data_IF_457329937085
#
_entry.id   IF_457329937085
#
_cell.length_a   1.000
_cell.length_b   1.000
_cell.length_c   1.000
_cell.angle_alpha   90.00
_cell.angle_beta   90.00
_cell.angle_gamma   90.00
#
_symmetry.space_group_name_H-M   'P 1'
#
loop_
_entity.id
_entity.type
_entity.pdbx_description
1 polymer ?
#
# COMPACT_ATOMS: atom_id res chain seq x y z
N UNK A 1 -2.24 -2.53 -29.65
CA UNK A 1 -0.87 -2.38 -28.63
C UNK A 1 0.34 -1.24 -29.39
N UNK A 2 0.99 -0.60 -29.07
CA UNK A 2 2.36 0.06 -29.75
C UNK A 2 3.49 -0.88 -28.78
N UNK A 3 4.21 -1.64 -29.97
CA UNK A 3 5.30 -2.35 -29.40
C UNK A 3 6.57 -1.32 -29.62
N UNK A 4 7.58 -2.30 -28.58
CA UNK A 4 9.12 -1.24 -28.74
C UNK A 4 9.03 -0.51 -27.10
N UNK A 5 10.05 0.55 -27.60
CA UNK A 5 10.72 0.82 -26.01
C UNK A 5 9.97 2.45 -25.67
N UNK A 6 9.58 2.83 -24.88
CA UNK A 6 9.19 4.01 -24.38
C UNK A 6 8.91 4.97 -25.26
N UNK A 7 10.37 5.29 -25.57
CA UNK A 7 11.10 6.90 -26.63
C UNK A 7 10.26 6.33 -27.94
N UNK A 8 10.21 5.23 -28.89
CA UNK A 8 9.29 4.70 -29.69
C UNK A 8 8.13 4.97 -29.54
N UNK A 9 7.54 4.21 -28.58
CA UNK A 9 5.68 4.73 -28.20
C UNK A 9 5.30 5.86 -28.34
N UNK A 10 6.30 7.13 -27.44
CA UNK A 10 5.85 8.41 -27.57
C UNK A 10 6.34 9.09 -28.83
N UNK A 11 7.76 8.66 -29.99
CA UNK A 11 7.55 8.82 -31.44
C UNK A 11 6.25 8.91 -32.16
N UNK A 12 6.04 7.39 -31.99
CA UNK A 12 4.85 7.13 -32.99
C UNK A 12 3.11 7.79 -32.35
N UNK A 13 3.14 8.04 -31.11
CA UNK A 13 2.00 8.61 -30.72
C UNK A 13 1.92 10.38 -30.89
N UNK A 14 3.47 10.86 -30.96
CA UNK A 14 3.68 12.39 -32.06
C UNK A 14 3.33 12.73 -32.97
N UNK A 15 3.67 11.79 -34.41
CA UNK A 15 3.52 11.34 -35.64
C UNK A 15 1.63 11.21 -35.45
N UNK A 16 1.30 10.34 -34.83
CA UNK A 16 -0.48 10.57 -35.20
C UNK A 16 -0.91 11.75 -34.45
N UNK A 17 -0.68 12.47 -33.49
CA UNK A 17 -1.25 14.11 -33.17
C UNK A 17 -0.42 14.82 -33.18
N UNK A 18 0.44 15.41 -34.97
CA UNK A 18 1.04 16.38 -35.12
C UNK A 18 0.79 16.31 -36.56
N UNK A 19 -0.56 15.51 -37.09
CA UNK A 19 -1.46 15.80 -38.51
C UNK A 19 -0.67 15.06 -39.28
N UNK A 20 0.75 14.68 -39.24
CA UNK A 20 1.27 13.60 -40.17
C UNK A 20 0.94 12.73 -40.50
N UNK A 21 0.15 11.72 -39.62
CA UNK A 21 -0.94 10.67 -40.01
C UNK A 21 -1.59 11.18 -41.23
N UNK A 22 -1.85 9.53 -41.83
CA UNK A 22 -3.06 9.40 -42.60
C UNK A 22 -4.48 9.99 -41.50
N UNK A 23 -4.78 10.41 -40.67
CA UNK A 23 -6.26 10.70 -39.92
C UNK A 23 -5.60 12.50 -39.69
N UNK A 24 -5.15 12.89 -40.39
CA UNK A 24 -4.68 14.30 -40.23
C UNK A 24 -5.24 14.59 -38.66
N UNK A 25 -4.93 14.11 -37.60
CA UNK A 25 -5.27 14.83 -36.09
C UNK A 25 -4.33 15.35 -35.75
N UNK A 26 -4.56 17.20 -35.06
CA UNK A 26 -3.94 18.06 -34.43
C UNK A 26 -4.37 18.10 -33.37
N UNK A 27 -4.02 17.94 -32.18
CA UNK A 27 -3.95 18.01 -30.98
C UNK A 27 -2.58 19.18 -30.03
N UNK A 28 -3.09 19.98 -30.07
CA UNK A 28 -1.73 20.42 -28.80
C UNK A 28 -1.66 20.03 -27.76
N UNK A 29 -2.57 19.92 -27.18
CA UNK A 29 -3.16 19.21 -25.83
C UNK A 29 -1.97 17.54 -25.62
N UNK A 30 -2.26 17.08 -26.68
CA UNK A 30 -1.81 15.55 -26.82
C UNK A 30 -0.55 16.06 -26.73
N UNK A 31 -0.26 16.72 -27.43
CA UNK A 31 1.44 16.76 -28.27
C UNK A 31 2.16 17.29 -26.73
N UNK A 32 1.79 18.22 -25.99
CA UNK A 32 2.39 18.88 -24.40
C UNK A 32 2.31 17.76 -23.42
N UNK A 33 1.04 16.47 -23.89
CA UNK A 33 1.31 15.57 -22.71
C UNK A 33 2.15 14.74 -22.80
N UNK A 34 2.81 14.41 -23.96
CA UNK A 34 3.64 13.87 -24.88
C UNK A 34 5.05 13.99 -24.66
N UNK A 35 5.13 15.46 -24.18
CA UNK A 35 6.49 16.29 -23.87
C UNK A 35 6.79 16.22 -22.48
N UNK A 36 5.74 16.17 -21.21
CA UNK A 36 5.48 15.68 -19.87
C UNK A 36 5.87 14.32 -19.90
N UNK A 37 5.15 13.60 -20.75
CA UNK A 37 5.37 11.91 -20.41
C UNK A 37 7.03 11.61 -20.58
N UNK A 38 7.53 12.09 -21.84
CA UNK A 38 8.70 12.21 -22.06
C UNK A 38 9.86 12.76 -20.91
N UNK A 39 9.68 13.62 -20.66
CA UNK A 39 10.31 14.08 -18.99
C UNK A 39 10.55 13.42 -18.02
N UNK A 40 9.15 12.83 -17.91
CA UNK A 40 8.93 12.59 -16.57
C UNK A 40 9.54 10.68 -16.68
N UNK A 41 9.28 10.11 -17.99
CA UNK A 41 10.71 8.87 -18.45
C UNK A 41 11.78 9.51 -18.01
N UNK A 42 12.52 10.08 -18.56
CA UNK A 42 13.54 10.87 -18.44
C UNK A 42 14.09 10.98 -16.69
N UNK A 43 13.40 11.17 -16.03
CA UNK A 43 13.52 11.11 -14.59
C UNK A 43 13.32 9.68 -14.23
N UNK A 44 12.24 8.97 -14.78
CA UNK A 44 12.64 7.69 -14.24
C UNK A 44 13.77 6.68 -14.40
N UNK A 45 14.72 6.88 -15.24
CA UNK A 45 15.46 6.40 -15.54
C UNK A 45 16.63 6.73 -14.84
N UNK A 46 16.68 8.23 -14.89
CA UNK A 46 17.74 8.74 -13.83
C UNK A 46 17.50 8.27 -12.68
N UNK A 47 16.53 8.22 -12.16
CA UNK A 47 16.34 7.65 -10.74
C UNK A 47 16.55 6.03 -10.52
N UNK A 48 16.65 5.28 -11.46
CA UNK A 48 17.35 3.68 -12.15
C UNK A 48 16.01 3.32 -11.00
N UNK A 49 15.02 3.37 -11.33
CA UNK A 49 13.86 2.48 -11.11
C UNK A 49 13.29 0.96 -11.16
N UNK A 50 13.80 0.26 -10.91
CA UNK A 50 13.73 -1.52 -11.28
C UNK A 50 12.43 -1.88 -11.61
N UNK A 51 11.19 -1.24 -11.22
CA UNK A 51 10.16 -1.49 -11.91
C UNK A 51 9.38 -1.32 -12.99
N UNK A 52 8.68 -2.26 -13.69
CA UNK A 52 8.56 -2.24 -15.28
C UNK A 52 7.24 -0.34 -15.18
N UNK A 53 7.63 0.09 -15.86
CA UNK A 53 6.75 0.76 -16.33
C UNK A 53 6.48 1.36 -17.58
N UNK A 54 5.16 1.36 -18.07
CA UNK A 54 4.93 1.47 -19.44
C UNK A 54 3.74 2.52 -19.33
N UNK A 55 3.52 2.77 -20.45
CA UNK A 55 2.73 3.83 -20.92
C UNK A 55 1.45 3.38 -21.15
N UNK A 56 0.65 3.74 -20.58
CA UNK A 56 -1.36 2.83 -20.96
C UNK A 56 -2.20 4.34 -21.45
N UNK A 57 -2.36 4.09 -22.66
CA UNK A 57 -2.76 5.11 -23.42
C UNK A 57 -4.74 4.90 -22.66
N UNK A 58 -5.17 4.01 -22.23
CA UNK A 58 -6.34 3.47 -21.73
C UNK A 58 -6.50 3.70 -20.03
N UNK A 59 -5.69 4.14 -19.72
CA UNK A 59 -5.48 4.47 -18.37
C UNK A 59 -6.12 5.55 -18.03
N UNK A 60 -7.54 5.69 -17.44
CA UNK A 60 -8.46 6.81 -17.03
C UNK A 60 -8.71 6.76 -15.59
N UNK A 61 -8.78 8.10 -14.88
CA UNK A 61 -9.18 8.26 -13.51
C UNK A 61 -10.36 8.77 -13.46
N UNK A 62 -11.19 8.63 -12.58
CA UNK A 62 -12.56 9.27 -13.01
C UNK A 62 -12.76 10.66 -12.13
N UNK A 63 -11.68 11.03 -11.61
CA UNK A 63 -11.31 13.07 -10.98
C UNK A 63 -10.87 13.19 -12.25
N UNK A 64 -11.99 14.71 -11.83
CA UNK A 64 -11.23 15.36 -13.31
C UNK A 64 -10.59 16.74 -12.57
N UNK A 65 -9.53 16.52 -11.44
CA UNK A 65 -9.02 17.33 -10.95
C UNK A 65 -7.35 17.54 -11.47
N UNK A 66 -7.30 15.79 -12.05
CA UNK A 66 -5.97 15.70 -12.46
C UNK A 66 -5.42 16.46 -14.06
N UNK A 67 -4.23 17.56 -13.83
CA UNK A 67 -3.84 18.52 -15.17
C UNK A 67 -2.83 18.18 -15.66
N UNK A 68 -2.02 16.82 -15.49
CA UNK A 68 -0.79 16.21 -16.04
C UNK A 68 -0.94 14.82 -16.08
N UNK A 69 0.30 13.95 -15.78
CA UNK A 69 0.35 12.90 -15.33
C UNK A 69 -0.18 11.86 -14.47
N UNK A 70 -0.78 10.67 -14.87
CA UNK A 70 -1.85 10.09 -14.31
C UNK A 70 -1.21 8.56 -13.83
N UNK A 71 -1.04 8.03 -12.67
CA UNK A 71 -0.61 6.83 -13.18
C UNK A 71 -0.97 5.69 -11.99
N UNK A 72 -1.22 4.43 -12.41
CA UNK A 72 -1.63 3.63 -11.76
C UNK A 72 -0.45 2.39 -11.05
N UNK A 73 -0.33 1.62 -10.07
CA UNK A 73 0.38 0.70 -10.04
C UNK A 73 -0.39 -0.76 -9.59
N UNK A 74 -0.04 -1.59 -10.93
CA UNK A 74 -0.65 -3.02 -10.35
C UNK A 74 0.21 -4.15 -9.94
N UNK A 75 -0.37 -5.60 -8.96
CA UNK A 75 0.22 -6.36 -8.88
C UNK A 75 0.57 -7.37 -9.88
N UNK A 76 1.66 -7.73 -10.15
CA UNK A 76 1.63 -8.67 -11.91
C UNK A 76 0.89 -10.00 -11.05
N UNK A 77 1.45 -10.58 -10.20
CA UNK A 77 0.97 -12.12 -10.30
C UNK A 77 0.04 -11.90 -8.88
N UNK A 78 -0.80 -10.99 -9.29
CA UNK A 78 -1.86 -11.61 -8.62
C UNK A 78 -3.30 -10.76 -9.00
N UNK A 79 -4.59 -11.15 -9.61
CA UNK A 79 -5.19 -10.45 -10.51
C UNK A 79 -6.20 -9.62 -9.75
N UNK A 80 -5.74 -8.54 -9.07
CA UNK A 80 -6.59 -7.14 -8.04
C UNK A 80 -6.39 -6.75 -9.30
N UNK A 81 -7.62 -5.71 -9.17
CA UNK A 81 -7.51 -4.02 -9.64
C UNK A 81 -6.20 -3.60 -9.20
N UNK A 82 -5.95 -1.84 -9.29
CA UNK A 82 -5.08 -1.05 -9.01
C UNK A 82 -4.83 -1.20 -7.30
N UNK A 83 -4.01 -1.06 -6.85
CA UNK A 83 -3.56 -0.77 -5.76
C UNK A 83 -2.37 0.31 -4.82
N UNK A 84 -2.90 0.95 -6.44
CA UNK A 84 -2.61 2.25 -6.04
C UNK A 84 -2.35 3.19 -7.11
N UNK A 85 -2.42 4.52 -6.66
CA UNK A 85 -2.69 5.70 -7.76
C UNK A 85 -3.22 6.64 -7.61
N UNK A 86 -2.31 7.82 -8.83
CA UNK A 86 -2.45 8.66 -8.29
C UNK A 86 -2.07 10.07 -9.83
N UNK A 87 -1.74 11.30 -9.44
CA UNK A 87 -1.37 12.24 -10.50
C UNK A 87 -1.29 13.20 -9.99
N UNK A 88 -0.84 14.42 -10.91
CA UNK A 88 -0.29 15.65 -10.75
C UNK A 88 -2.04 16.68 -10.97
N UNK A 89 -2.18 17.30 -10.25
CA UNK A 89 -3.17 18.89 -10.25
C UNK A 89 -2.58 19.75 -9.83
N UNK A 90 -3.22 20.98 -10.51
CA UNK A 90 -2.20 22.28 -10.26
C UNK A 90 -3.38 23.50 -10.18
N UNK A 91 -4.84 22.77 -10.08
CA UNK A 91 -5.52 23.52 -9.48
C UNK A 91 -6.69 23.71 -8.38
N UNK A 92 -6.05 21.94 -8.37
CA UNK A 92 -7.06 21.33 -6.54
C UNK A 92 -6.38 22.12 -5.71
N UNK A 93 -5.50 23.02 -5.28
CA UNK A 93 -4.84 23.84 -4.49
C UNK A 93 -5.34 24.76 -4.24
N UNK A 94 -6.19 25.53 -5.08
CA UNK A 94 -6.91 26.40 -4.82
C UNK A 94 -8.19 26.49 -4.65
N UNK A 95 -8.80 25.69 -4.61
CA UNK A 95 -10.54 25.23 -3.86
C UNK A 95 -10.01 25.37 -2.21
N UNK A 96 -9.01 25.22 -1.70
CA UNK A 96 -8.49 24.84 -0.47
C UNK A 96 -7.30 25.93 0.14
N UNK A 97 -7.34 27.30 -1.07
CA UNK A 97 -6.84 28.79 -0.53
C UNK A 97 -5.55 28.87 -1.14
N UNK A 98 -5.07 28.01 -1.50
CA UNK A 98 -3.63 27.87 -2.39
C UNK A 98 -3.63 28.07 -3.70
N UNK A 99 -3.95 29.12 -4.17
CA UNK A 99 -4.00 29.36 -5.39
C UNK A 99 -2.76 29.30 -5.75
N UNK A 100 -2.23 28.99 -7.27
CA UNK A 100 -0.98 28.61 -8.32
C UNK A 100 0.07 28.01 -7.34
N UNK A 101 -0.42 27.01 -6.94
CA UNK A 101 0.22 25.87 -6.17
C UNK A 101 -0.15 24.47 -6.47
N UNK A 102 1.01 23.70 -7.24
CA UNK A 102 0.94 22.83 -8.48
C UNK A 102 1.12 21.85 -7.03
N UNK A 103 0.33 20.76 -7.43
CA UNK A 103 0.69 19.29 -6.30
C UNK A 103 0.65 17.92 -7.01
N UNK A 104 1.19 17.00 -6.75
CA UNK A 104 0.88 15.53 -7.05
C UNK A 104 -0.05 14.78 -5.40
N UNK A 105 -0.62 13.91 -6.17
CA UNK A 105 -1.08 12.61 -4.52
C UNK A 105 -1.39 11.62 -5.43
N UNK A 106 -0.96 10.74 -4.11
CA UNK A 106 -0.60 9.22 -4.37
C UNK A 106 -1.95 8.63 -3.79
N UNK A 107 -2.58 7.34 -3.65
CA UNK A 107 -3.42 7.15 -2.85
C UNK A 107 -3.35 5.75 -3.11
N UNK A 108 -3.02 4.59 -1.71
CA UNK A 108 -2.99 3.66 -1.19
C UNK A 108 -3.65 3.16 -1.37
N UNK A 109 -4.32 1.69 -1.92
CA UNK A 109 -5.60 0.73 -1.73
C UNK A 109 -5.19 -0.14 -0.62
N UNK A 110 -5.24 0.14 0.97
CA UNK A 110 -4.62 -0.38 1.80
C UNK A 110 -5.42 -1.79 1.74
N UNK A 111 -6.70 -1.96 1.62
CA UNK A 111 -7.23 -3.32 1.46
C UNK A 111 -6.70 -4.50 0.29
N UNK A 112 -6.47 -4.04 -0.70
CA UNK A 112 -5.88 -4.66 -1.94
C UNK A 112 -4.51 -5.01 -1.51
N UNK A 113 -3.47 -4.41 -1.44
CA UNK A 113 -2.32 -4.14 -0.75
C UNK A 113 -2.02 -5.21 0.29
N UNK A 114 -3.25 -5.58 1.35
CA UNK A 114 -2.96 -6.64 2.44
C UNK A 114 -3.42 -8.13 1.45
N UNK A 115 -4.68 -7.79 0.36
CA UNK A 115 -4.76 -8.75 -0.40
C UNK A 115 -3.86 -10.10 -1.12
N UNK A 116 -2.82 -9.33 -2.32
CA UNK A 116 -2.16 -9.22 -2.79
C UNK A 116 -0.97 -10.16 -1.50
N UNK A 117 -0.74 -9.42 -0.59
CA UNK A 117 0.41 -9.73 0.45
C UNK A 117 0.08 -10.96 0.84
N UNK A 118 -1.52 -10.86 1.17
CA UNK A 118 -2.00 -12.23 1.73
C UNK A 118 -2.13 -13.78 0.64
N UNK A 119 -2.78 -13.44 -0.14
CA UNK A 119 -2.69 -14.31 -2.05
C UNK A 119 -1.19 -15.01 -2.03
N UNK A 120 -0.64 -14.12 -2.10
CA UNK A 120 1.12 -14.19 -2.19
C UNK A 120 2.12 -15.15 -1.07
N UNK A 121 1.44 -15.33 -0.53
CA UNK A 121 2.42 -15.63 0.92
C UNK A 121 3.59 -14.32 1.34
N UNK A 122 3.25 -13.06 0.97
CA UNK A 122 4.28 -11.92 1.06
C UNK A 122 4.33 -11.44 2.53
N UNK A 123 3.41 -11.18 3.49
CA UNK A 123 3.57 -11.41 4.50
C UNK A 123 5.21 -11.15 5.36
N UNK A 124 6.11 -10.29 5.74
CA UNK A 124 7.46 -11.25 6.69
C UNK A 124 6.58 -11.81 7.75
N UNK A 125 7.43 -13.05 8.15
CA UNK A 125 7.18 -13.73 9.25
C UNK A 125 6.85 -13.05 10.66
N UNK A 126 8.07 -12.01 10.82
CA UNK A 126 7.34 -11.45 11.88
C UNK A 126 6.56 -10.40 12.05
N UNK A 127 5.24 -10.63 11.33
CA UNK A 127 4.21 -9.71 11.43
C UNK A 127 3.07 -11.00 11.75
N UNK A 128 3.20 -12.54 11.88
CA UNK A 128 2.01 -13.24 11.51
C UNK A 128 1.79 -13.42 13.23
N UNK A 129 2.57 -12.91 14.11
CA UNK A 129 2.02 -13.14 15.37
C UNK A 129 2.43 -11.74 16.35
N UNK A 130 2.11 -10.59 16.42
CA UNK A 130 1.79 -9.25 17.46
C UNK A 130 1.92 -9.83 18.47
N UNK A 131 1.54 -10.72 19.54
CA UNK A 131 1.70 -10.54 21.01
C UNK A 131 3.03 -12.59 20.69
N UNK A 132 4.05 -12.09 21.83
CA UNK A 132 4.92 -12.97 21.99
C UNK A 132 4.52 -13.50 23.49
N UNK A 133 3.72 -13.32 24.21
CA UNK A 133 3.57 -13.90 25.95
C UNK A 133 2.27 -13.38 26.22
N UNK A 134 1.41 -14.92 26.28
CA UNK A 134 0.07 -14.82 26.82
C UNK A 134 -0.34 -15.23 28.19
N UNK A 135 -1.13 -14.56 29.10
CA UNK A 135 -1.30 -14.70 30.11
C UNK A 135 -2.49 -15.26 30.69
N UNK A 136 -2.80 -17.14 30.94
CA UNK A 136 -4.19 -17.67 31.32
C UNK A 136 -4.60 -16.68 32.14
N UNK A 137 -6.09 -16.02 31.87
CA UNK A 137 -6.80 -15.47 33.25
C UNK A 137 -7.11 -16.95 34.30
N UNK A 138 -6.76 -16.82 35.58
CA UNK A 138 -6.77 -17.84 36.24
C UNK A 138 -8.19 -16.99 37.74
N UNK A 139 -8.47 -16.20 37.74
CA UNK A 139 -9.45 -15.37 38.23
C UNK A 139 -8.92 -13.55 39.06
N UNK A 140 -10.01 -13.31 39.50
CA UNK A 140 -9.97 -11.76 39.68
C UNK A 140 -8.27 -11.46 40.88
N UNK A 141 -7.97 -12.43 41.75
CA UNK A 141 -7.41 -11.94 42.50
C UNK A 141 -5.82 -12.50 41.41
N UNK A 142 -5.62 -13.43 40.75
CA UNK A 142 -4.35 -13.70 39.56
C UNK A 142 -4.21 -12.52 38.78
N UNK A 143 -5.42 -11.98 38.29
CA UNK A 143 -5.17 -10.85 37.14
C UNK A 143 -4.90 -9.58 38.07
N UNK A 144 -5.30 -9.34 38.77
CA UNK A 144 -4.55 -7.69 39.83
C UNK A 144 -3.88 -8.24 40.09
N UNK A 145 -2.90 -9.39 40.20
CA UNK A 145 -1.33 -9.50 40.36
C UNK A 145 -0.59 -9.42 38.96
N UNK A 146 -1.03 -9.94 37.82
CA UNK A 146 -0.83 -10.05 36.57
C UNK A 146 -0.89 -8.53 36.30
N UNK A 147 -1.67 -7.30 36.24
CA UNK A 147 -1.77 -6.37 35.76
C UNK A 147 -0.47 -4.97 35.83
N UNK A 148 0.29 -5.02 37.11
CA UNK A 148 1.37 -4.69 37.10
C UNK A 148 2.46 -5.53 36.39
N UNK A 149 2.80 -6.59 36.67
CA UNK A 149 3.63 -7.54 35.47
C UNK A 149 3.66 -7.34 33.92
N UNK A 150 2.14 -7.09 33.17
CA UNK A 150 2.44 -7.34 32.43
C UNK A 150 2.55 -5.58 31.71
N UNK A 151 2.05 -4.80 32.47
CA UNK A 151 2.61 -3.54 32.22
C UNK A 151 3.94 -3.33 32.26
N UNK A 152 5.03 -3.81 33.70
CA UNK A 152 5.94 -4.09 33.25
C UNK A 152 7.09 -4.35 31.85
N UNK A 153 6.61 -6.18 31.64
CA UNK A 153 6.62 -6.05 30.37
C UNK A 153 6.56 -5.24 28.97
N UNK A 154 5.44 -4.50 29.24
CA UNK A 154 5.10 -3.77 27.86
C UNK A 154 6.13 -2.50 28.31
N UNK A 155 7.08 -1.97 29.05
CA UNK A 155 7.46 -0.84 29.23
C UNK A 155 9.25 -1.03 28.98
N UNK A 156 8.88 -2.31 28.90
CA UNK A 156 10.03 -3.25 28.43
C UNK A 156 10.32 -3.76 27.02
N UNK A 157 8.76 -3.20 26.19
CA UNK A 157 9.44 -3.73 24.72
C UNK A 157 8.68 -5.57 24.84
N UNK A 158 8.48 -5.46 25.63
CA UNK A 158 7.50 -7.29 25.66
C UNK A 158 6.53 -7.02 25.42
N UNK A 159 5.71 -7.79 23.61
CA UNK A 159 4.34 -7.95 23.51
C UNK A 159 3.50 -8.58 23.73
N UNK A 160 2.74 -8.09 25.08
CA UNK A 160 2.15 -9.42 25.75
C UNK A 160 0.80 -8.84 26.06
N UNK A 161 -0.57 -10.65 26.09
CA UNK A 161 -1.42 -10.00 26.61
C UNK A 161 -2.07 -10.81 27.61
N UNK A 162 -3.38 -10.74 28.19
CA UNK A 162 -3.97 -11.52 28.86
C UNK A 162 -5.17 -11.74 28.38
N UNK A 163 -5.43 -13.41 28.57
CA UNK A 163 -6.81 -13.87 28.09
C UNK A 163 -7.76 -13.39 28.95
N UNK A 164 -8.98 -13.05 28.31
CA UNK A 164 -10.08 -11.88 28.69
C UNK A 164 -11.18 -12.49 29.79
N UNK A 165 -11.15 -14.26 29.52
CA UNK A 165 -12.26 -14.85 30.55
C UNK A 165 -11.45 -16.22 31.32
N UNK A 166 -12.52 -15.64 32.96
CA UNK A 166 -11.64 -16.87 33.32
C UNK A 166 -12.29 -18.15 33.07
N UNK A 167 -11.03 -19.21 32.43
CA UNK A 167 -11.51 -20.51 31.68
C UNK A 167 -10.91 -21.14 31.96
N UNK A 168 -11.82 -22.56 31.61
CA UNK A 168 -10.91 -24.11 31.41
C UNK A 168 -9.32 -23.42 30.60
N UNK A 169 -7.73 -24.30 30.95
CA UNK A 169 -6.32 -23.95 30.05
C UNK A 169 -6.62 -24.26 28.98
N UNK A 170 -7.39 -25.29 28.37
CA UNK A 170 -7.89 -25.79 27.14
C UNK A 170 -7.52 -24.50 26.28
N UNK A 171 -8.80 -23.64 26.72
CA UNK A 171 -9.10 -22.71 25.82
C UNK A 171 -8.04 -21.41 25.21
N UNK A 172 -7.22 -21.08 26.86
CA UNK A 172 -6.30 -20.24 26.36
C UNK A 172 -4.83 -20.65 25.53
N UNK A 173 -4.99 -22.33 26.11
CA UNK A 173 -3.98 -23.17 24.88
C UNK A 173 -4.10 -22.90 23.49
N UNK A 174 -5.57 -23.20 22.77
CA UNK A 174 -5.88 -23.29 21.95
C UNK A 174 -5.96 -22.12 20.93
N UNK A 175 -5.87 -20.96 21.89
CA UNK A 175 -6.09 -19.16 21.46
C UNK A 175 -4.71 -19.13 20.87
N UNK A 176 -3.65 -20.13 21.52
CA UNK A 176 -2.34 -19.23 22.03
C UNK A 176 -1.54 -19.93 20.46
N UNK A 177 -2.26 -21.23 20.19
CA UNK A 177 -1.60 -22.41 18.90
C UNK A 177 -1.89 -21.29 17.54
N UNK A 178 -3.69 -20.75 17.80
CA UNK A 178 -4.11 -20.05 16.96
C UNK A 178 -3.59 -18.64 16.34
N UNK A 179 -3.37 -18.39 17.20
CA UNK A 179 -2.20 -17.00 16.75
C UNK A 179 -0.93 -17.47 16.74
N UNK A 180 -0.18 -18.13 17.18
CA UNK A 180 1.18 -18.56 17.06
C UNK A 180 2.31 -17.75 18.08
N UNK A 181 1.35 -17.61 19.44
CA UNK A 181 1.98 -17.08 20.60
C UNK A 181 2.67 -18.22 21.05
N UNK A 182 4.10 -17.66 20.97
CA UNK A 182 4.78 -18.51 21.54
C UNK A 182 5.46 -18.83 22.71
N UNK A 183 4.64 -18.03 23.63
CA UNK A 183 4.85 -18.19 25.05
C UNK A 183 3.67 -17.96 25.97
N UNK A 184 3.27 -19.28 26.56
CA UNK A 184 1.95 -18.42 27.52
C UNK A 184 2.39 -19.14 29.10
N UNK A 185 2.17 -18.21 30.01
CA UNK A 185 2.26 -18.20 31.10
C UNK A 185 1.01 -18.74 32.22
N UNK A 186 1.03 -19.15 33.11
CA UNK A 186 -0.26 -19.47 33.95
C UNK A 186 0.44 -18.90 35.58
N UNK A 187 -0.49 -18.00 36.27
CA UNK A 187 0.41 -17.97 37.79
C UNK A 187 -0.65 -18.16 38.27
N UNK A 188 -0.73 -19.11 39.61
CA UNK A 188 -1.68 -19.33 40.11
C UNK A 188 -1.13 -19.00 41.52
N UNK A 189 -2.67 -19.30 42.61
CA UNK A 189 -2.03 -18.41 43.75
C UNK A 189 -1.02 -18.80 44.83
N UNK A 190 -0.19 -20.18 44.54
CA UNK A 190 1.10 -20.51 45.00
C UNK A 190 1.83 -20.65 44.25
N UNK A 191 2.19 -19.10 43.49
CA UNK A 191 3.60 -19.43 42.62
C UNK A 191 4.46 -18.09 42.90
#
# INVERSE_FOLDING_TARGET
TLSGSTSEKIAVMRELMSGKSASGLVSETGLKGLDELEELFGFIDAADIRHDVEIDLSLARGLNYYTGAIFEVKAKDFAIGSICGGGRYDNLTGIFGLPNMSGVGISFGADRIYDVLKGLDKFPSEVTSTTKLLFANMGAEELKYLIPVVKALREAGVRCETYPEQTKLKMPFDYADKKAIPFLSIVGGNE
#
